data_IF_257487730846
#
_entry.id   IF_257487730846
#
_cell.length_a   1.000
_cell.length_b   1.000
_cell.length_c   1.000
_cell.angle_alpha   90.00
_cell.angle_beta   90.00
_cell.angle_gamma   90.00
#
_symmetry.space_group_name_H-M   'P 1'
#
loop_
_entity.id
_entity.type
_entity.pdbx_description
1 polymer ?
#
# COMPACT_ATOMS: atom_id res chain seq x y z
N UNK A 1 -4.69 -4.21 18.30
CA UNK A 1 -5.44 -5.04 17.69
C UNK A 1 -6.35 -4.31 16.28
N UNK A 2 -5.44 -3.19 15.52
CA UNK A 2 -6.01 -2.69 14.29
C UNK A 2 -5.25 -3.50 13.04
N UNK A 3 -5.10 -5.02 13.48
CA UNK A 3 -3.77 -5.47 13.32
C UNK A 3 -2.79 -5.80 12.04
N UNK A 4 -3.85 -5.95 11.21
CA UNK A 4 -3.86 -6.75 9.83
C UNK A 4 -3.71 -5.96 8.69
N UNK A 5 -3.14 -5.06 8.34
CA UNK A 5 -2.91 -3.91 7.51
C UNK A 5 -2.19 -4.50 6.44
N UNK A 6 -1.07 -5.11 6.37
CA UNK A 6 -0.20 -5.41 5.82
C UNK A 6 -1.02 -7.02 5.19
N UNK A 7 -1.58 -7.25 5.67
CA UNK A 7 -2.40 -8.75 5.17
C UNK A 7 -3.60 -8.70 4.56
N UNK A 8 -4.03 -7.77 4.36
CA UNK A 8 -5.53 -7.44 3.50
C UNK A 8 -5.09 -6.84 2.36
N UNK A 9 -3.97 -6.51 2.14
CA UNK A 9 -3.72 -6.56 1.01
C UNK A 9 -3.64 -7.24 -0.28
N UNK A 10 -4.15 -7.42 -1.50
CA UNK A 10 -4.04 -8.63 -2.35
C UNK A 10 -2.31 -8.41 -2.80
N UNK A 11 -1.69 -9.43 -3.25
CA UNK A 11 -0.22 -9.50 -3.51
C UNK A 11 -0.33 -8.78 -4.48
N UNK A 12 1.21 -7.78 -4.44
CA UNK A 12 1.70 -6.93 -4.91
C UNK A 12 3.42 -8.02 -6.18
N UNK A 13 3.14 -8.03 -6.75
CA UNK A 13 4.09 -8.61 -7.98
C UNK A 13 5.38 -7.61 -7.74
N UNK A 14 5.46 -6.34 -7.51
CA UNK A 14 6.06 -5.51 -8.09
C UNK A 14 7.01 -5.47 -8.77
N UNK A 15 8.43 -4.48 -9.09
CA UNK A 15 8.51 -4.55 -10.39
C UNK A 15 10.08 -5.10 -9.76
N UNK A 16 10.44 -6.02 -11.72
CA UNK A 16 11.96 -6.35 -11.58
C UNK A 16 11.84 -7.47 -12.89
N UNK A 17 13.26 -8.45 -13.10
CA UNK A 17 13.45 -9.19 -13.72
C UNK A 17 12.83 -10.63 -12.72
N UNK A 18 13.41 -10.57 -11.71
CA UNK A 18 12.94 -12.11 -11.03
C UNK A 18 11.70 -12.28 -10.89
N UNK A 19 11.81 -13.92 -10.65
CA UNK A 19 10.24 -14.57 -10.83
C UNK A 19 10.61 -15.63 -9.46
N UNK A 20 10.02 -15.22 -8.37
CA UNK A 20 10.80 -15.64 -6.78
C UNK A 20 9.31 -15.80 -6.62
N UNK A 21 8.70 -17.28 -6.33
CA UNK A 21 7.61 -18.27 -5.43
C UNK A 21 7.50 -17.38 -3.96
N UNK A 22 6.44 -16.97 -3.87
CA UNK A 22 6.48 -16.19 -2.94
C UNK A 22 4.96 -16.63 -2.16
N UNK A 23 5.10 -16.42 -0.48
CA UNK A 23 3.40 -16.86 0.29
C UNK A 23 3.02 -15.48 0.34
N UNK A 24 1.50 -15.77 0.13
CA UNK A 24 0.49 -14.23 0.26
C UNK A 24 -0.39 -14.57 1.15
N UNK A 25 -1.07 -13.92 2.43
CA UNK A 25 -2.43 -14.42 3.23
C UNK A 25 -3.92 -13.83 2.10
N UNK A 26 -4.85 -14.41 1.74
CA UNK A 26 -6.14 -14.59 1.16
C UNK A 26 -7.11 -14.24 2.55
N UNK A 27 -7.07 -13.29 2.81
CA UNK A 27 -7.99 -12.38 4.10
C UNK A 27 -9.40 -12.96 4.04
N UNK A 28 -9.87 -13.34 2.21
CA UNK A 28 -11.43 -14.00 2.30
C UNK A 28 -11.60 -15.18 2.46
N UNK A 29 -10.25 -15.99 2.73
CA UNK A 29 -10.46 -17.32 3.16
C UNK A 29 -9.36 -17.95 3.84
N UNK A 30 -9.13 -17.48 4.20
CA UNK A 30 -8.95 -17.17 5.48
C UNK A 30 -7.44 -18.39 5.81
N UNK A 31 -6.61 -18.48 4.60
CA UNK A 31 -5.74 -19.37 3.70
C UNK A 31 -3.97 -18.68 3.36
N UNK A 32 -2.74 -19.50 3.58
CA UNK A 32 -1.96 -18.24 2.23
C UNK A 32 -1.76 -19.15 1.17
N UNK A 33 -1.57 -18.36 0.49
CA UNK A 33 -0.90 -18.87 -1.44
C UNK A 33 0.37 -18.41 -1.65
N UNK A 34 0.66 -19.21 -2.72
CA UNK A 34 1.37 -19.12 -3.79
C UNK A 34 1.43 -17.39 -4.93
N UNK A 35 2.00 -16.48 -4.80
CA UNK A 35 2.17 -15.88 -5.78
C UNK A 35 3.89 -15.76 -6.22
N UNK A 36 3.98 -14.61 -7.63
CA UNK A 36 5.23 -14.62 -8.02
C UNK A 36 5.24 -13.09 -7.82
N UNK A 37 6.25 -12.77 -6.92
CA UNK A 37 7.13 -11.49 -6.81
C UNK A 37 8.00 -11.75 -7.39
N UNK A 38 8.13 -10.07 -8.00
CA UNK A 38 9.26 -9.23 -9.40
C UNK A 38 10.79 -9.12 -8.81
N UNK A 39 10.74 -9.26 -7.67
CA UNK A 39 12.37 -8.92 -6.35
C UNK A 39 11.88 -7.39 -5.83
N UNK A 40 11.55 -6.29 -6.45
CA UNK A 40 11.49 -4.68 -6.18
C UNK A 40 9.93 -4.36 -5.71
N UNK A 41 9.87 -3.81 -4.98
CA UNK A 41 8.57 -2.69 -4.58
C UNK A 41 6.90 -3.09 -5.00
N UNK A 42 7.10 -4.41 -3.87
CA UNK A 42 6.05 -5.22 -3.87
C UNK A 42 5.70 -4.87 -2.48
N UNK A 43 4.10 -4.99 -1.99
CA UNK A 43 3.67 -5.04 -0.40
C UNK A 43 4.04 -5.72 0.53
N UNK A 44 3.49 -5.81 1.41
CA UNK A 44 4.51 -6.68 3.13
C UNK A 44 3.36 -7.82 2.72
N UNK A 45 2.31 -7.77 2.26
CA UNK A 45 1.72 -9.52 1.42
C UNK A 45 2.43 -10.38 1.20
N UNK A 46 3.99 -10.56 1.72
CA UNK A 46 4.59 -11.33 0.71
C UNK A 46 5.65 -11.95 2.02
N UNK A 47 5.58 -13.19 1.89
CA UNK A 47 6.28 -14.14 2.81
C UNK A 47 6.85 -14.98 1.94
N UNK A 48 8.19 -15.68 2.85
CA UNK A 48 9.32 -16.94 2.14
C UNK A 48 8.39 -18.10 2.58
N UNK A 49 7.57 -18.15 3.85
CA UNK A 49 7.39 -19.39 3.93
C UNK A 49 6.12 -19.46 4.24
N UNK A 50 5.55 -21.12 4.19
CA UNK A 50 4.18 -20.65 4.47
C UNK A 50 3.55 -20.30 5.55
N UNK A 51 4.43 -21.60 7.07
CA UNK A 51 4.12 -20.92 8.12
C UNK A 51 4.05 -19.54 8.60
N UNK A 52 5.04 -18.52 8.23
CA UNK A 52 5.33 -17.03 8.40
C UNK A 52 4.10 -16.55 7.82
N UNK A 53 3.69 -16.97 6.37
CA UNK A 53 1.93 -16.10 6.29
C UNK A 53 1.19 -16.73 7.69
N UNK A 54 0.81 -17.71 7.93
CA UNK A 54 -0.09 -18.28 8.94
C UNK A 54 0.14 -17.70 10.06
N UNK A 55 1.42 -17.92 10.68
CA UNK A 55 1.58 -17.06 12.24
C UNK A 55 1.20 -15.87 12.11
N UNK A 56 1.62 -15.25 10.98
CA UNK A 56 1.31 -13.33 11.06
C UNK A 56 -0.01 -13.31 10.59
N UNK A 57 -0.80 -13.95 9.72
CA UNK A 57 -2.05 -13.75 9.13
C UNK A 57 -3.28 -14.34 9.77
N UNK A 58 -3.20 -15.58 9.65
CA UNK A 58 -4.59 -16.11 9.92
C UNK A 58 -4.84 -15.89 11.23
N UNK A 59 -6.33 -15.92 10.95
CA UNK A 59 -7.23 -16.10 12.30
C UNK A 59 -7.09 -17.69 13.07
N UNK A 60 -7.40 -17.76 14.05
CA UNK A 60 -8.30 -19.19 14.46
C UNK A 60 -9.49 -19.62 13.50
N UNK A 61 -9.44 -21.17 13.27
CA UNK A 61 -10.53 -21.21 12.20
C UNK A 61 -11.94 -20.56 12.80
N UNK A 62 -12.12 -21.35 14.12
CA UNK A 62 -13.50 -21.45 14.60
C UNK A 62 -13.98 -19.88 14.55
N UNK A 63 -13.28 -18.85 15.18
CA UNK A 63 -13.19 -17.66 15.32
C UNK A 63 -13.15 -16.97 13.88
N UNK A 64 -12.91 -17.07 12.60
CA UNK A 64 -12.63 -16.46 11.11
C UNK A 64 -13.98 -17.32 10.81
N UNK A 65 -14.90 -18.42 11.06
CA UNK A 65 -16.18 -18.36 10.16
C UNK A 65 -16.99 -18.12 10.86
N UNK A 66 -17.07 -17.51 12.60
CA UNK A 66 -18.18 -17.00 13.47
C UNK A 66 -18.05 -15.74 12.75
N UNK A 67 -16.61 -14.80 12.81
CA UNK A 67 -16.51 -13.64 12.71
C UNK A 67 -16.45 -13.30 11.51
N UNK A 68 -16.68 -14.05 10.03
CA UNK A 68 -16.27 -13.65 8.76
C UNK A 68 -16.70 -12.74 7.82
N UNK A 69 -17.72 -12.26 8.13
CA UNK A 69 -18.85 -11.08 7.68
C UNK A 69 -18.15 -9.79 8.35
N UNK A 70 -18.03 -9.39 10.34
CA UNK A 70 -17.51 -8.52 10.85
C UNK A 70 -16.18 -8.17 9.92
N UNK A 71 -15.50 -9.36 10.07
CA UNK A 71 -13.96 -8.98 9.67
C UNK A 71 -13.72 -8.26 8.24
N UNK A 72 -14.52 -9.08 7.20
CA UNK A 72 -14.35 -8.19 5.83
C UNK A 72 -15.28 -6.95 5.68
N UNK A 73 -16.46 -6.68 6.67
CA UNK A 73 -16.90 -5.45 6.52
C UNK A 73 -15.80 -4.45 7.22
N UNK A 74 -15.30 -4.72 8.17
CA UNK A 74 -14.01 -4.16 8.93
C UNK A 74 -12.48 -3.94 7.72
N UNK A 75 -12.50 -4.51 6.72
CA UNK A 75 -11.39 -4.13 5.96
C UNK A 75 -12.06 -3.14 4.71
N UNK A 76 -13.02 -3.89 4.55
CA UNK A 76 -13.99 -3.04 3.10
C UNK A 76 -14.08 -1.43 4.23
N UNK A 77 -14.44 -1.19 5.20
CA UNK A 77 -14.20 0.29 5.96
C UNK A 77 -12.74 0.65 5.49
N UNK A 78 -11.89 -0.18 5.80
CA UNK A 78 -10.55 0.59 5.96
C UNK A 78 -9.69 1.02 4.71
N UNK A 79 -10.27 0.01 3.69
CA UNK A 79 -9.70 0.20 2.11
C UNK A 79 -10.78 1.55 2.03
N UNK A 80 -11.59 1.61 1.73
CA UNK A 80 -12.32 3.36 1.99
C UNK A 80 -11.62 4.45 2.18
N UNK A 81 -11.59 4.37 3.88
CA UNK A 81 -11.01 5.38 4.26
C UNK A 81 -9.77 5.84 3.68
N UNK A 82 -8.87 4.49 3.42
CA UNK A 82 -7.43 4.67 2.65
C UNK A 82 -7.42 5.57 1.37
N UNK A 83 -8.59 4.82 0.90
CA UNK A 83 -8.84 5.57 -0.85
C UNK A 83 -9.17 7.08 -0.88
N UNK A 84 -10.28 7.32 0.33
CA UNK A 84 -10.92 8.87 0.42
C UNK A 84 -9.34 9.36 0.70
N UNK A 85 -8.64 9.10 1.61
CA UNK A 85 -7.31 10.02 1.89
C UNK A 85 -6.27 10.18 0.66
N UNK A 86 -6.53 9.37 -0.02
CA UNK A 86 -5.89 9.39 -1.61
C UNK A 86 -6.56 10.86 -1.91
N UNK A 87 -7.42 10.38 -2.20
CA UNK A 87 -8.29 11.46 -3.09
C UNK A 87 -7.93 12.84 -2.60
N UNK A 88 -8.44 12.83 -1.14
CA UNK A 88 -8.10 14.22 -0.30
C UNK A 88 -6.83 14.39 -0.95
N UNK A 89 -5.56 13.75 -0.85
CA UNK A 89 -4.16 14.81 -1.19
C UNK A 89 -4.08 14.69 -2.49
N UNK A 90 -4.45 14.10 -3.44
CA UNK A 90 -4.39 14.27 -5.17
C UNK A 90 -5.04 15.93 -5.26
N UNK A 91 -6.51 15.68 -4.16
CA UNK A 91 -7.48 17.18 -4.77
C UNK A 91 -6.58 18.22 -4.47
N UNK A 92 -6.05 18.02 -2.44
CA UNK A 92 -4.73 19.35 -2.06
C UNK A 92 -3.73 19.42 -3.31
N UNK A 93 -3.01 18.60 -3.61
CA UNK A 93 -1.83 18.97 -4.45
C UNK A 93 -2.20 19.58 -5.84
N UNK A 94 -3.45 19.21 -6.29
CA UNK A 94 -3.78 19.89 -7.29
C UNK A 94 -4.11 21.55 -7.01
N UNK A 95 -4.93 21.67 -6.04
CA UNK A 95 -4.82 22.74 -5.57
C UNK A 95 -3.80 23.96 -5.50
N UNK A 96 -2.71 23.51 -4.90
CA UNK A 96 -1.38 24.01 -4.48
C UNK A 96 -0.71 24.32 -6.22
N UNK A 97 -1.29 23.52 -6.92
CA UNK A 97 -0.66 23.84 -8.50
C UNK A 97 -0.86 24.65 -9.12
N UNK A 98 -2.57 24.97 -8.75
CA UNK A 98 -3.13 25.97 -9.18
C UNK A 98 -2.97 27.37 -8.65
N UNK A 99 -2.85 27.07 -7.36
CA UNK A 99 -1.97 28.72 -6.77
C UNK A 99 -0.89 29.22 -6.82
N UNK A 100 -0.24 28.64 -7.40
CA UNK A 100 1.40 28.66 -7.79
C UNK A 100 1.50 29.76 -8.95
N UNK A 101 0.19 29.20 -9.99
CA UNK A 101 0.36 30.10 -11.17
C UNK A 101 0.40 31.46 -11.94
N UNK A 102 -0.46 31.94 -10.42
CA UNK A 102 -0.56 33.45 -10.29
C UNK A 102 0.61 34.64 -9.77
N UNK A 103 1.33 34.07 -9.46
CA UNK A 103 2.10 34.62 -8.74
C UNK A 103 3.87 34.49 -8.59
N UNK A 104 4.54 34.98 -10.48
CA UNK A 104 5.14 35.16 -11.13
C UNK A 104 5.24 36.41 -11.99
N UNK A 105 4.99 37.48 -11.37
CA UNK A 105 5.47 38.70 -12.17
C UNK A 105 6.93 39.37 -11.45
N UNK A 106 7.23 40.31 -12.39
CA UNK A 106 8.43 41.14 -12.70
C UNK A 106 9.98 40.63 -11.90
N UNK A 107 10.94 40.62 -12.46
CA UNK A 107 12.30 41.39 -13.27
C UNK A 107 13.41 40.82 -11.76
N UNK A 108 14.42 40.70 -12.43
CA UNK A 108 16.01 41.55 -12.87
C UNK A 108 16.90 40.50 -12.21
N UNK A 109 18.17 39.94 -13.66
CA UNK A 109 19.03 39.33 -12.81
C UNK A 109 19.85 40.69 -13.02
N UNK A 110 20.91 40.13 -11.72
CA UNK A 110 22.18 40.29 -12.04
C UNK A 110 23.64 39.69 -12.01
N UNK A 111 24.08 39.44 -13.14
CA UNK A 111 25.55 38.99 -13.22
C UNK A 111 26.67 39.62 -12.13
N UNK A 112 27.53 38.51 -11.47
CA UNK A 112 28.31 38.84 -10.99
C UNK A 112 29.37 37.87 -10.98
N UNK A 113 30.45 37.61 -11.73
CA UNK A 113 31.57 37.20 -11.94
C UNK A 113 32.73 37.35 -10.35
N UNK A 114 33.14 36.46 -9.71
CA UNK A 114 34.51 36.72 -9.24
C UNK A 114 35.22 35.29 -8.74
N UNK A 115 36.27 34.27 -9.56
CA UNK A 115 36.98 33.91 -8.77
C UNK A 115 37.54 33.27 -7.41
N UNK A 116 37.52 32.03 -7.70
CA UNK A 116 38.63 31.58 -6.58
C UNK A 116 39.28 30.54 -8.06
#
# INVERSE_FOLDING_TARGET
>A
NQTRGRCWHKPNPGSGSHNLTRWYYNFEENQCYLFFYKGNNGNRNNFLYRAECIDTCRYPTTYFEENKKAIQDLIKAYKKRKEDERKKKAQNETVVTESISNNETTKQAPSIKLYV
#
